data_IF_852856087102
#
_entry.id   IF_852856087102
#
_cell.length_a   1.000
_cell.length_b   1.000
_cell.length_c   1.000
_cell.angle_alpha   90.00
_cell.angle_beta   90.00
_cell.angle_gamma   90.00
#
_symmetry.space_group_name_H-M   'P 1'
#
loop_
_entity.id
_entity.type
_entity.pdbx_description
1 polymer ?
#
# COMPACT_ATOMS: atom_id res chain seq x y z
N UNK A 1 -17.67 9.77 10.15
CA UNK A 1 -16.75 9.48 9.07
C UNK A 1 -15.88 10.72 8.97
N UNK A 2 -14.48 10.23 8.87
CA UNK A 2 -13.20 11.00 8.86
C UNK A 2 -13.20 11.16 7.35
N UNK A 3 -12.71 12.19 7.44
CA UNK A 3 -11.88 12.69 5.99
C UNK A 3 -10.78 11.79 5.82
N UNK A 4 -11.13 11.12 3.98
CA UNK A 4 -9.87 10.45 3.74
C UNK A 4 -8.88 10.86 3.19
N UNK A 5 -7.57 10.37 3.69
CA UNK A 5 -6.45 11.07 3.24
C UNK A 5 -6.03 11.59 1.85
N UNK A 6 -5.26 12.17 0.99
CA UNK A 6 -4.39 11.93 0.06
C UNK A 6 -3.66 10.82 0.00
N UNK A 7 -3.56 9.98 -1.33
CA UNK A 7 -2.17 8.97 -1.22
C UNK A 7 -0.61 9.39 -0.69
N UNK A 8 -0.87 10.50 -0.82
CA UNK A 8 0.56 10.80 -0.56
C UNK A 8 0.62 11.10 1.16
N UNK A 9 -0.32 11.73 1.61
CA UNK A 9 -0.77 11.66 3.07
C UNK A 9 -0.70 10.24 3.72
N UNK A 10 -1.63 9.43 3.24
CA UNK A 10 -1.52 7.83 3.31
C UNK A 10 0.06 7.23 3.35
N UNK A 11 0.68 7.19 2.87
CA UNK A 11 1.83 6.84 2.51
C UNK A 11 2.95 7.68 3.06
N UNK A 12 3.32 8.76 3.57
CA UNK A 12 3.92 9.47 4.60
C UNK A 12 3.01 8.87 6.09
N UNK A 13 1.66 8.60 6.19
CA UNK A 13 1.72 8.54 7.87
C UNK A 13 2.28 6.88 7.43
N UNK A 14 1.80 6.28 6.81
CA UNK A 14 2.48 4.45 6.73
C UNK A 14 3.95 4.52 6.82
N UNK A 15 4.52 5.38 5.93
CA UNK A 15 6.25 5.05 6.30
C UNK A 15 6.34 4.19 4.76
N UNK A 16 7.94 5.10 4.82
CA UNK A 16 8.49 4.23 3.44
C UNK A 16 9.77 3.47 3.94
N UNK A 17 10.13 2.23 3.82
CA UNK A 17 10.90 1.44 4.05
C UNK A 17 12.04 0.71 2.88
N UNK A 18 13.11 1.04 3.93
CA UNK A 18 13.60 0.24 2.48
C UNK A 18 14.93 -1.06 2.98
N UNK A 19 15.24 -2.02 2.00
CA UNK A 19 15.98 -3.01 2.35
C UNK A 19 15.30 -3.62 3.48
N UNK A 20 13.79 -3.70 3.10
CA UNK A 20 13.42 -5.35 4.28
C UNK A 20 13.83 -6.23 4.29
N UNK A 21 14.00 -7.05 5.30
CA UNK A 21 14.43 -8.44 5.58
C UNK A 21 13.23 -9.34 5.52
N UNK A 22 13.29 -10.33 4.78
CA UNK A 22 12.22 -11.48 5.08
C UNK A 22 12.38 -12.40 4.13
N UNK A 23 12.32 -13.77 4.25
CA UNK A 23 12.56 -14.75 3.42
C UNK A 23 11.22 -15.39 2.80
N UNK A 24 10.15 -14.54 3.88
CA UNK A 24 8.75 -15.09 3.54
C UNK A 24 7.54 -14.00 3.45
N UNK A 25 6.68 -14.22 2.21
CA UNK A 25 5.31 -13.60 2.75
C UNK A 25 5.30 -12.96 4.40
N UNK A 26 5.24 -14.19 5.01
CA UNK A 26 4.79 -14.01 6.43
C UNK A 26 6.14 -13.00 7.29
N UNK A 27 7.34 -13.24 6.92
CA UNK A 27 7.96 -12.50 7.67
C UNK A 27 8.36 -11.19 7.16
N UNK A 28 7.89 -10.97 5.84
CA UNK A 28 8.16 -9.26 5.45
C UNK A 28 6.54 -8.81 6.23
N UNK A 29 5.64 -9.39 5.85
CA UNK A 29 4.24 -8.44 6.66
C UNK A 29 4.59 -8.47 8.16
N UNK A 30 5.00 -9.44 8.87
CA UNK A 30 5.34 -9.12 10.18
C UNK A 30 6.66 -7.71 10.13
N UNK A 31 7.59 -7.85 9.49
CA UNK A 31 8.60 -6.71 9.39
C UNK A 31 6.91 -5.13 9.80
N UNK A 32 6.63 -5.05 8.54
CA UNK A 32 5.57 -4.11 8.18
C UNK A 32 4.72 -3.40 9.20
N UNK A 33 3.82 -4.29 9.68
CA UNK A 33 2.98 -4.48 10.68
C UNK A 33 3.73 -4.04 12.12
N UNK A 34 4.76 -4.41 12.21
CA UNK A 34 5.60 -3.88 13.55
C UNK A 34 6.60 -2.48 13.40
N UNK A 35 6.25 -2.51 11.90
CA UNK A 35 7.57 -0.71 12.14
C UNK A 35 6.44 0.15 11.47
N UNK A 36 4.97 -0.14 11.21
CA UNK A 36 3.75 0.95 10.98
C UNK A 36 3.02 1.00 12.24
N UNK A 37 3.20 2.54 12.40
CA UNK A 37 2.47 3.12 13.69
C UNK A 37 1.24 2.77 13.73
N UNK A 38 0.25 1.59 14.30
CA UNK A 38 -1.00 1.69 14.07
C UNK A 38 -1.50 1.64 15.39
N UNK A 39 -0.74 2.34 16.03
CA UNK A 39 -1.71 2.48 17.65
C UNK A 39 -1.11 1.26 18.77
N UNK A 40 -1.52 1.70 19.85
CA UNK A 40 -0.72 0.51 21.07
C UNK A 40 -2.05 -0.43 21.07
N UNK A 41 -3.07 -0.43 20.89
CA UNK A 41 -4.68 -1.21 20.62
C UNK A 41 -4.40 -2.36 19.75
N UNK A 42 -3.59 -2.00 18.94
CA UNK A 42 -3.40 -2.80 17.65
C UNK A 42 -2.51 -3.99 18.19
N UNK A 43 -3.17 -5.36 18.46
CA UNK A 43 -2.38 -6.58 17.94
C UNK A 43 -1.59 -6.70 16.66
N UNK A 44 -0.37 -6.68 17.24
CA UNK A 44 0.19 -7.48 16.02
C UNK A 44 -0.11 -8.60 15.29
N UNK A 45 0.08 -9.52 16.24
CA UNK A 45 -0.15 -11.24 15.43
C UNK A 45 -1.42 -11.52 15.37
N UNK A 46 -2.42 -10.33 15.64
CA UNK A 46 -3.83 -11.08 15.26
C UNK A 46 -4.14 -9.94 13.88
N UNK A 47 -3.24 -8.60 13.60
CA UNK A 47 -3.02 -8.07 12.00
C UNK A 47 -2.57 -9.38 11.39
N UNK A 48 -1.46 -9.78 11.44
CA UNK A 48 -0.72 -10.49 11.07
C UNK A 48 -1.07 -12.12 10.27
N UNK A 49 -2.39 -12.43 10.99
CA UNK A 49 -3.25 -13.58 10.91
C UNK A 49 -4.20 -12.76 9.77
N UNK A 50 -4.91 -11.67 9.96
CA UNK A 50 -5.51 -11.07 9.06
C UNK A 50 -5.11 -10.85 7.96
N UNK A 51 -3.66 -10.59 7.30
CA UNK A 51 -2.93 -10.64 5.91
C UNK A 51 -2.62 -11.58 5.78
N UNK A 52 -2.28 -12.42 5.84
CA UNK A 52 -2.31 -13.69 5.90
C UNK A 52 -3.46 -14.80 5.09
N UNK A 53 -4.34 -14.44 5.80
CA UNK A 53 -6.04 -15.01 5.54
C UNK A 53 -6.66 -14.68 4.27
N UNK A 54 -5.76 -12.96 3.99
CA UNK A 54 -6.45 -12.42 2.62
C UNK A 54 -5.82 -12.95 1.60
N UNK A 55 -4.34 -13.01 1.62
CA UNK A 55 -3.37 -13.95 0.79
C UNK A 55 -3.48 -15.20 0.52
N UNK A 56 -4.17 -15.81 1.36
CA UNK A 56 -4.74 -17.56 1.48
C UNK A 56 -5.86 -17.28 0.26
N UNK A 57 -6.94 -16.43 0.55
CA UNK A 57 -7.78 -16.27 -0.39
C UNK A 57 -7.22 -15.89 -2.02
N UNK A 58 -6.81 -15.03 -2.53
CA UNK A 58 -6.20 -14.80 -3.56
C UNK A 58 -4.48 -13.95 -3.31
N UNK A 59 -4.04 -14.06 -4.33
CA UNK A 59 -2.22 -13.42 -3.89
C UNK A 59 -2.98 -11.80 -4.34
N UNK A 60 -2.53 -10.69 -3.32
CA UNK A 60 -2.40 -9.51 -4.11
C UNK A 60 -1.14 -9.05 -4.77
N UNK A 61 -0.36 -9.94 -5.29
CA UNK A 61 0.55 -8.99 -6.23
C UNK A 61 -0.30 -8.59 -7.67
N UNK A 62 0.07 -7.42 -8.29
CA UNK A 62 -0.28 -6.49 -9.22
C UNK A 62 0.38 -6.63 -10.41
N UNK A 63 1.15 -7.51 -10.42
CA UNK A 63 2.34 -8.02 -11.53
C UNK A 63 3.37 -6.88 -11.88
N UNK A 64 4.37 -7.16 -12.16
CA UNK A 64 5.52 -5.92 -11.80
C UNK A 64 6.64 -5.81 -11.06
N UNK A 65 6.40 -7.17 -10.14
CA UNK A 65 6.65 -6.62 -8.83
C UNK A 65 6.44 -6.17 -7.56
N UNK A 66 5.43 -6.33 -8.01
CA UNK A 66 4.13 -5.03 -6.90
C UNK A 66 3.20 -5.79 -6.41
N UNK A 67 3.31 -5.74 -4.72
CA UNK A 67 2.03 -6.55 -4.33
C UNK A 67 1.23 -5.28 -3.04
N UNK A 68 0.20 -5.42 -3.14
CA UNK A 68 -0.98 -4.74 -2.04
C UNK A 68 -1.49 -5.26 -1.26
N UNK A 69 -0.80 -6.07 -0.24
CA UNK A 69 -1.28 -6.12 1.27
C UNK A 69 -2.01 -5.74 1.64
N UNK A 70 -3.36 -6.66 2.04
CA UNK A 70 -4.53 -6.06 2.45
C UNK A 70 -4.89 -7.27 4.09
N UNK A 71 -6.19 -6.88 4.37
CA UNK A 71 -6.46 -7.20 5.50
C UNK A 71 -7.77 -8.13 4.66
N UNK A 72 -8.13 -9.55 5.22
CA UNK A 72 -9.30 -9.94 4.90
C UNK A 72 -10.14 -9.15 5.32
N UNK A 73 -10.90 -8.73 6.58
CA UNK A 73 -11.50 -7.64 6.92
C UNK A 73 -11.06 -6.16 7.25
N UNK A 74 -10.95 -5.28 6.68
CA UNK A 74 -10.81 -4.26 6.54
C UNK A 74 -11.47 -3.35 7.66
N UNK A 75 -12.36 -3.45 8.04
CA UNK A 75 -13.04 -2.77 9.27
C UNK A 75 -12.36 -3.84 10.68
N UNK A 76 -12.02 -4.48 11.28
CA UNK A 76 -11.49 -5.10 12.28
C UNK A 76 -10.75 -4.02 12.36
N UNK A 77 -9.93 -3.80 12.01
CA UNK A 77 -8.95 -2.36 12.49
C UNK A 77 -9.24 -0.94 13.33
N UNK A 78 -8.86 -0.60 14.40
CA UNK A 78 -9.38 0.58 14.38
C UNK A 78 -8.29 1.66 14.82
N UNK A 79 -8.49 2.33 13.37
CA UNK A 79 -7.70 3.77 12.86
C UNK A 79 -8.18 5.16 13.06
N UNK A 80 -7.61 5.79 13.04
CA UNK A 80 -8.30 7.60 13.13
C UNK A 80 -8.19 7.37 11.68
N UNK A 81 -6.94 7.30 10.77
CA UNK A 81 -6.75 7.38 9.62
C UNK A 81 -6.42 6.48 8.37
N UNK A 82 -6.88 6.22 7.79
CA UNK A 82 -6.38 5.31 6.41
C UNK A 82 -4.87 5.42 6.76
N UNK A 83 -3.66 4.74 6.30
CA UNK A 83 -2.98 4.55 5.51
C UNK A 83 -1.93 3.64 4.82
N UNK A 84 -1.02 3.94 4.29
CA UNK A 84 0.07 2.69 3.52
C UNK A 84 1.18 2.70 3.78
N UNK A 85 1.62 1.42 3.96
CA UNK A 85 2.92 1.60 4.16
C UNK A 85 4.06 1.05 3.19
N UNK A 86 4.57 1.44 2.34
CA UNK A 86 5.82 1.21 1.29
C UNK A 86 6.76 0.83 1.90
N UNK A 87 6.88 -0.79 1.44
CA UNK A 87 8.28 -1.51 1.67
C UNK A 87 8.61 -1.74 0.92
N UNK A 88 10.30 -1.14 0.52
CA UNK A 88 11.60 -1.94 -0.79
C UNK A 88 11.97 -3.62 0.06
N UNK A 89 11.65 -4.64 -0.11
CA UNK A 89 12.37 -5.95 -0.15
C UNK A 89 13.87 -5.79 -0.47
N UNK A 90 14.43 -6.37 0.70
CA UNK A 90 15.87 -6.50 -0.14
C UNK A 90 16.00 -7.61 -0.59
N UNK A 91 15.37 -8.69 -0.44
CA UNK A 91 15.20 -9.90 -1.66
C UNK A 91 13.74 -10.38 -2.55
N UNK A 92 13.83 -10.40 -3.27
CA UNK A 92 12.37 -10.69 -4.22
C UNK A 92 12.00 -11.44 -3.10
N UNK A 93 10.55 -11.68 -2.93
CA UNK A 93 9.71 -12.49 -2.98
C UNK A 93 8.83 -13.69 -3.51
N UNK A 94 8.58 -14.67 -4.11
CA UNK A 94 6.95 -15.06 -4.59
C UNK A 94 5.96 -14.91 -3.64
N UNK A 95 5.19 -14.11 -4.14
CA UNK A 95 3.87 -13.85 -4.13
C UNK A 95 2.72 -14.59 -5.15
N UNK A 96 3.15 -15.45 -5.66
CA UNK A 96 2.02 -16.36 -6.33
C UNK A 96 1.58 -15.01 -7.75
N UNK A 97 2.37 -14.19 -7.89
CA UNK A 97 1.94 -13.30 -9.14
C UNK A 97 1.24 -14.46 -10.51
N UNK A 98 0.54 -13.61 -11.26
CA UNK A 98 -0.36 -13.77 -12.28
C UNK A 98 1.19 -14.07 -13.34
N UNK A 99 1.83 -12.98 -13.58
CA UNK A 99 3.03 -12.39 -14.66
C UNK A 99 4.73 -13.51 -13.75
N UNK A 100 4.30 -14.51 -12.95
CA UNK A 100 5.29 -14.90 -12.67
C UNK A 100 6.48 -14.25 -11.59
N UNK A 101 6.58 -13.06 -11.60
CA UNK A 101 7.54 -12.32 -11.50
C UNK A 101 7.25 -12.24 -9.84
N UNK A 102 8.66 -12.48 -9.15
CA UNK A 102 8.63 -12.19 -7.70
C UNK A 102 8.81 -10.98 -7.36
N UNK A 103 8.03 -10.60 -5.94
CA UNK A 103 7.22 -9.49 -5.34
C UNK A 103 8.64 -8.62 -4.56
N UNK A 104 8.84 -7.10 -4.97
CA UNK A 104 10.21 -6.64 -4.40
C UNK A 104 9.40 -5.01 -3.44
N UNK A 105 8.31 -4.85 -3.97
CA UNK A 105 7.80 -3.29 -3.87
C UNK A 105 5.99 -4.00 -3.04
N UNK A 106 6.00 -3.60 -1.68
CA UNK A 106 5.32 -4.10 -1.02
C UNK A 106 4.30 -2.25 -0.55
N UNK A 107 2.95 -2.12 -0.94
CA UNK A 107 1.90 -1.16 -0.61
C UNK A 107 1.12 -1.91 0.43
N UNK A 108 1.59 -1.87 1.69
CA UNK A 108 0.03 -2.17 2.83
C UNK A 108 -0.66 -0.88 3.21
N UNK A 109 -1.87 -1.75 2.85
CA UNK A 109 -3.15 -0.63 2.82
C UNK A 109 -4.12 -0.87 4.54
N UNK A 110 -3.74 -0.04 5.49
CA UNK A 110 -4.51 -0.12 6.32
C UNK A 110 -5.51 1.17 6.38
N UNK A 111 -6.66 0.33 6.68
CA UNK A 111 -8.27 1.30 6.79
C UNK A 111 -9.00 0.77 7.49
N UNK A 112 -9.80 1.74 9.06
CA UNK A 112 -10.51 0.89 9.33
C UNK A 112 -12.28 1.23 8.77
N UNK A 113 -12.73 1.80 8.06
CA UNK A 113 -13.90 1.91 7.23
C UNK A 113 -13.40 1.29 5.60
N UNK A 114 -14.51 0.76 5.22
CA UNK A 114 -14.66 -0.03 4.13
C UNK A 114 -14.48 1.33 2.79
N UNK A 115 -15.19 2.27 3.11
CA UNK A 115 -15.02 3.37 2.19
C UNK A 115 -13.63 3.78 1.68
N UNK A 116 -12.88 3.93 2.99
CA UNK A 116 -11.54 4.76 2.88
C UNK A 116 -10.84 3.66 2.10
N UNK A 117 -10.66 2.50 2.68
CA UNK A 117 -9.98 1.32 2.32
C UNK A 117 -10.43 0.70 0.94
N UNK A 118 -11.45 1.00 0.12
CA UNK A 118 -11.76 1.21 -1.16
C UNK A 118 -11.26 1.94 -2.61
N UNK A 119 -11.24 3.71 -1.72
CA UNK A 119 -10.87 4.77 -2.72
C UNK A 119 -9.58 4.54 -2.69
N UNK A 120 -8.63 4.54 -1.23
CA UNK A 120 -7.47 4.45 -1.27
C UNK A 120 -6.99 3.07 -2.47
N UNK A 121 -7.18 1.97 -1.95
CA UNK A 121 -7.08 0.65 -3.12
C UNK A 121 -7.11 1.45 -4.78
N UNK A 122 -8.17 1.95 -4.62
CA UNK A 122 -8.83 2.51 -6.64
C UNK A 122 -7.70 3.75 -6.77
N UNK A 123 -7.16 4.43 -5.58
CA UNK A 123 -6.15 6.05 -6.12
C UNK A 123 -5.33 5.04 -6.37
N UNK A 124 -3.86 3.92 -5.41
CA UNK A 124 -3.06 3.25 -5.80
C UNK A 124 -3.27 2.44 -6.87
N UNK A 125 -4.41 2.02 -7.08
CA UNK A 125 -4.11 0.93 -8.53
C UNK A 125 -4.03 1.79 -9.58
N UNK A 126 -4.48 2.99 -9.90
CA UNK A 126 -4.35 4.08 -10.82
C UNK A 126 -2.83 5.17 -10.09
N UNK A 127 -2.27 5.12 -9.61
CA UNK A 127 -0.85 5.61 -9.56
C UNK A 127 0.15 4.77 -9.99
N UNK A 128 -0.32 3.21 -9.92
CA UNK A 128 0.74 2.31 -10.03
C UNK A 128 0.89 1.65 -11.59
N UNK A 129 -0.17 2.70 -12.47
CA UNK A 129 0.09 2.62 -14.07
C UNK A 129 0.88 3.75 -14.16
N UNK A 130 1.35 5.17 -13.49
CA UNK A 130 1.93 5.86 -13.80
C UNK A 130 3.36 5.62 -14.33
N UNK A 131 4.22 5.46 -15.79
CA UNK A 131 5.01 5.29 -15.86
C UNK A 131 5.94 6.12 -15.22
N UNK A 132 6.47 7.22 -14.81
CA UNK A 132 7.55 7.84 -13.69
C UNK A 132 7.27 7.14 -12.67
N UNK A 133 5.87 7.08 -11.93
CA UNK A 133 6.46 6.08 -10.70
C UNK A 133 7.09 5.01 -10.65
N UNK A 134 6.24 4.32 -12.03
CA UNK A 134 6.85 2.92 -11.69
C UNK A 134 8.27 2.90 -12.16
N UNK A 135 8.90 3.99 -12.96
CA UNK A 135 10.21 4.01 -12.49
C UNK A 135 11.11 4.27 -11.37
N UNK A 136 10.75 5.09 -10.73
CA UNK A 136 11.25 5.49 -9.26
C UNK A 136 10.98 4.52 -8.23
N UNK A 137 9.95 3.38 -8.42
CA UNK A 137 9.34 2.22 -7.76
C UNK A 137 11.01 1.22 -7.93
N UNK A 138 11.49 1.36 -9.15
CA UNK A 138 12.15 0.07 -10.05
C UNK A 138 13.46 0.67 -9.24
N UNK A 139 13.98 1.92 -9.49
CA UNK A 139 15.22 2.34 -8.81
C UNK A 139 14.97 2.91 -7.27
N UNK A 140 14.12 3.05 -6.44
CA UNK A 140 14.07 2.70 -4.93
C UNK A 140 14.26 3.91 -4.54
N UNK A 141 13.47 4.96 -5.01
CA UNK A 141 13.70 6.44 -5.39
C UNK A 141 13.64 6.58 -3.70
N UNK A 142 14.68 8.12 -3.76
CA UNK A 142 14.11 8.58 -2.07
C UNK A 142 11.93 9.17 -1.26
N UNK A 143 12.35 9.55 -0.61
CA UNK A 143 11.07 9.71 0.07
C UNK A 143 10.39 10.80 -0.76
N UNK A 144 11.13 12.05 -0.65
CA UNK A 144 10.56 12.76 -1.30
C UNK A 144 10.31 12.77 -2.72
N UNK A 145 10.91 12.19 -3.72
CA UNK A 145 10.39 11.71 -4.71
C UNK A 145 9.62 10.87 -5.34
N UNK A 146 9.43 10.03 -4.34
CA UNK A 146 7.70 9.07 -4.06
C UNK A 146 6.96 9.72 -3.53
N UNK A 147 6.85 11.08 -2.64
CA UNK A 147 5.39 11.87 -2.28
C UNK A 147 5.01 12.80 -3.35
N UNK A 148 6.33 13.29 -3.81
CA UNK A 148 6.08 14.14 -5.12
C UNK A 148 5.27 13.53 -6.28
N UNK A 149 5.33 12.26 -6.74
CA UNK A 149 5.07 11.16 -8.04
C UNK A 149 3.61 10.98 -7.79
N UNK A 150 2.94 10.97 -6.16
CA UNK A 150 1.73 10.22 -5.85
C UNK A 150 1.09 11.86 -5.61
N UNK A 151 1.53 12.74 -4.99
CA UNK A 151 0.82 14.31 -4.92
C UNK A 151 0.74 14.54 -6.57
N UNK A 152 1.42 14.44 -7.73
CA UNK A 152 1.35 15.05 -9.01
C UNK A 152 0.38 14.10 -9.63
N UNK A 153 0.38 12.72 -9.34
CA UNK A 153 -1.05 11.81 -10.06
C UNK A 153 -2.44 11.95 -9.25
N UNK A 154 -2.29 12.26 -7.96
CA UNK A 154 -3.24 12.97 -7.46
C UNK A 154 -4.13 14.44 -8.04
N UNK A 155 -3.52 14.91 -8.02
CA UNK A 155 -3.74 16.30 -8.52
C UNK A 155 -4.37 16.30 -9.87
N UNK A 156 -3.90 15.47 -11.05
CA UNK A 156 -3.87 15.43 -12.04
C UNK A 156 -5.54 14.26 -12.43
N UNK A 157 -5.32 13.47 -11.49
CA UNK A 157 -6.71 12.91 -11.42
C UNK A 157 -8.14 13.96 -10.51
N UNK A 158 -7.37 14.69 -9.92
CA UNK A 158 -8.63 15.75 -9.67
C UNK A 158 -9.15 16.98 -10.64
N UNK A 159 -8.05 16.86 -11.44
CA UNK A 159 -8.48 18.20 -12.21
C UNK A 159 -8.95 17.66 -13.75
N UNK A 160 -8.80 16.04 -13.92
CA UNK A 160 -9.87 15.19 -15.17
C UNK A 160 -11.08 14.87 -14.50
N UNK A 161 -10.99 14.80 -13.21
CA UNK A 161 -12.91 15.06 -12.75
C UNK A 161 -13.28 15.64 -12.80
N UNK A 162 -12.59 16.98 -12.50
CA UNK A 162 -13.33 18.61 -12.56
C UNK A 162 -13.65 18.76 -13.85
N UNK A 163 -13.03 18.44 -14.52
CA UNK A 163 -13.36 18.40 -16.24
C UNK A 163 -14.25 17.96 -16.85
N UNK A 164 -14.80 17.24 -16.00
CA UNK A 164 -15.78 16.30 -16.81
C UNK A 164 -17.16 16.77 -16.04
N UNK A 165 -17.09 17.34 -14.72
CA UNK A 165 -18.24 18.09 -14.20
C UNK A 165 -18.91 18.84 -14.72
N UNK A 166 -19.96 19.05 -15.49
CA UNK A 166 -20.21 20.86 -16.12
C UNK A 166 -21.21 21.14 -14.69
N UNK A 167 -20.88 22.53 -14.40
CA UNK A 167 -21.60 23.03 -13.72
C UNK A 167 -22.99 23.22 -13.35
#
# INVERSE_FOLDING_TARGET
>A
AGVIPTLAEAVQRGGIFYRVQGGSKEDALRFVIEATRLGPQVESGYLLNLMLAREGVAPTAVGEGVAIPQLVYPNALELECPMVTLAFLEDPIDFDSFDGKPVQVLFCLFSASLRGYHILLNRLYYALRDPALQQSLRKQAGRDELLGHFARIESGLRKSVEAVTPD
#
